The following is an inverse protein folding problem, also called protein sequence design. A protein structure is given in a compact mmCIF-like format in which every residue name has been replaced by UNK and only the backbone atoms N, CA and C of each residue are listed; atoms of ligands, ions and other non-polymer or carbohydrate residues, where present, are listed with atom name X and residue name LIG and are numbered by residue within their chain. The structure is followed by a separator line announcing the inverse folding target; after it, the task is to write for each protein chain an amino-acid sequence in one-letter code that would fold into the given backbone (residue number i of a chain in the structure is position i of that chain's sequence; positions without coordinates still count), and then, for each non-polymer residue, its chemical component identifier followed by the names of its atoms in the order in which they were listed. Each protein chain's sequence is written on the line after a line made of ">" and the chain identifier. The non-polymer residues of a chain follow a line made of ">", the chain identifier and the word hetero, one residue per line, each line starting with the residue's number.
data_IF_130510057133
#
_entry.id   IF_130510057133
#
_cell.length_a   1.000
_cell.length_b   1.000
_cell.length_c   1.000
_cell.angle_alpha   90.00
_cell.angle_beta   90.00
_cell.angle_gamma   90.00
#
_symmetry.space_group_name_H-M   'P 1'
#
loop_
_entity.id
_entity.type
_entity.pdbx_description
1 polymer ?
#
# COMPACT_ATOMS: atom_id res chain seq x y z
N UNK A 1 0.72 28.95 -14.57
CA UNK A 1 0.19 28.16 -13.09
C UNK A 1 -1.38 29.23 -12.78
N UNK A 2 -1.89 28.19 -12.52
CA UNK A 2 -3.26 28.79 -11.71
C UNK A 2 -3.31 28.41 -10.39
N UNK A 3 -3.77 28.92 -9.07
CA UNK A 3 -4.18 28.82 -8.17
C UNK A 3 -5.91 28.79 -7.90
N UNK A 4 -6.26 27.39 -7.55
CA UNK A 4 -7.87 27.94 -7.00
C UNK A 4 -7.75 27.54 -5.62
N UNK A 5 -8.33 28.81 -4.61
CA UNK A 5 -8.56 28.45 -3.52
C UNK A 5 -10.17 28.25 -3.23
N UNK A 6 -10.04 27.45 -2.35
CA UNK A 6 -11.35 27.16 -1.51
C UNK A 6 -11.31 26.74 0.13
N UNK A 7 -12.57 26.63 0.64
CA UNK A 7 -12.37 26.74 1.50
C UNK A 7 -11.53 25.49 2.50
N UNK A 8 -12.05 24.55 1.77
CA UNK A 8 -11.40 22.77 2.23
C UNK A 8 -10.43 22.64 1.22
N UNK A 9 -10.02 23.59 0.13
CA UNK A 9 -8.61 22.65 -0.45
C UNK A 9 -7.89 24.27 -1.28
N UNK A 10 -6.72 24.26 -1.12
CA UNK A 10 -6.09 24.76 -2.30
C UNK A 10 -5.12 23.88 -3.36
N UNK A 11 -5.71 24.44 -4.84
CA UNK A 11 -5.35 23.68 -5.58
C UNK A 11 -4.45 24.73 -6.73
N UNK A 12 -2.71 23.73 -7.11
CA UNK A 12 -2.14 24.36 -8.07
C UNK A 12 -2.04 23.65 -9.12
N UNK A 13 -2.46 24.49 -10.49
CA UNK A 13 -2.50 23.67 -11.67
C UNK A 13 -1.23 24.27 -11.99
N UNK A 14 0.23 23.14 -12.79
CA UNK A 14 0.92 23.68 -13.54
C UNK A 14 0.58 23.01 -14.54
N UNK A 15 0.71 23.41 -16.11
CA UNK A 15 0.65 22.77 -17.23
C UNK A 15 2.19 22.96 -18.24
N UNK A 16 2.69 22.32 -18.45
CA UNK A 16 3.94 22.17 -19.32
C UNK A 16 3.68 21.95 -21.05
N UNK A 17 4.07 22.96 -21.46
CA UNK A 17 3.88 22.49 -23.24
C UNK A 17 5.08 22.51 -23.74
N UNK A 18 4.94 21.37 -24.53
CA UNK A 18 6.23 21.33 -25.63
C UNK A 18 6.82 22.27 -26.45
N UNK A 19 5.95 23.04 -26.94
CA UNK A 19 6.17 24.17 -27.58
C UNK A 19 5.29 25.22 -27.94
N UNK A 20 5.92 26.40 -27.95
CA UNK A 20 5.15 28.05 -27.50
C UNK A 20 3.71 27.99 -28.12
N UNK A 21 3.53 26.94 -29.58
CA UNK A 21 2.56 27.03 -29.92
C UNK A 21 1.36 25.68 -30.29
N UNK A 22 1.76 24.82 -29.18
CA UNK A 22 0.62 23.57 -28.47
C UNK A 22 -0.06 24.16 -27.94
N UNK A 23 -1.62 23.61 -28.32
CA UNK A 23 -2.57 24.24 -27.18
C UNK A 23 -3.01 23.51 -26.02
N UNK A 24 -2.64 22.19 -26.38
CA UNK A 24 -2.76 21.33 -25.18
C UNK A 24 -1.13 20.65 -24.33
N UNK A 25 -1.19 20.83 -23.18
CA UNK A 25 -0.20 20.93 -22.42
C UNK A 25 0.33 18.95 -22.64
N UNK A 26 1.46 18.92 -22.73
CA UNK A 26 2.35 17.21 -22.81
C UNK A 26 2.06 16.95 -21.28
N UNK A 27 2.49 17.97 -20.10
CA UNK A 27 2.39 17.50 -19.05
C UNK A 27 1.53 18.37 -17.84
N UNK A 28 0.79 17.75 -17.30
CA UNK A 28 -0.36 18.61 -16.37
C UNK A 28 -0.01 17.88 -14.79
N UNK A 29 0.28 18.99 -14.36
CA UNK A 29 0.21 18.39 -12.46
C UNK A 29 -0.82 19.68 -12.10
N UNK A 30 -1.56 18.57 -10.89
CA UNK A 30 -2.61 19.06 -9.75
C UNK A 30 -1.92 18.94 -8.32
N UNK A 31 -1.57 19.93 -8.07
CA UNK A 31 -1.16 19.89 -6.86
C UNK A 31 -2.09 20.59 -5.42
N UNK A 32 -2.35 19.64 -4.84
CA UNK A 32 -3.87 19.68 -3.95
C UNK A 32 -3.18 19.84 -2.56
N UNK A 33 -3.92 20.58 -1.64
CA UNK A 33 -3.23 20.82 -0.03
C UNK A 33 -4.48 20.93 0.26
N UNK A 34 -4.67 20.20 1.15
CA UNK A 34 -6.46 20.29 2.18
C UNK A 34 -6.34 21.30 3.28
N UNK A 35 -7.36 21.97 3.41
CA UNK A 35 -7.47 22.83 4.40
C UNK A 35 -8.52 22.44 5.13
N UNK A 36 -8.34 22.07 6.50
CA UNK A 36 -9.43 21.19 7.25
C UNK A 36 -8.97 21.49 8.46
N UNK A 37 -10.17 21.40 9.50
CA UNK A 37 -10.07 21.91 11.20
C UNK A 37 -9.24 20.58 11.24
N UNK A 38 -8.09 20.91 12.48
CA UNK A 38 -7.71 20.03 13.02
C UNK A 38 -8.61 18.90 13.88
N UNK A 39 -9.17 18.22 13.62
CA UNK A 39 -9.21 16.48 13.64
C UNK A 39 -8.25 15.45 13.40
N UNK A 40 -8.85 14.20 13.97
CA UNK A 40 -8.26 12.72 14.14
C UNK A 40 -8.10 12.67 12.72
N UNK A 41 -9.14 12.65 11.55
CA UNK A 41 -8.95 12.56 9.71
C UNK A 41 -8.34 13.75 9.29
N UNK A 42 -8.11 14.65 9.85
CA UNK A 42 -7.37 16.23 9.35
C UNK A 42 -5.68 16.09 9.19
N UNK A 43 -5.30 15.48 10.36
CA UNK A 43 -4.28 15.46 10.78
C UNK A 43 -3.63 14.58 9.34
N UNK A 44 -4.03 13.76 8.75
CA UNK A 44 -3.03 12.84 7.74
C UNK A 44 -3.27 13.46 6.31
N UNK A 45 -4.62 14.70 6.28
CA UNK A 45 -4.81 15.15 5.29
C UNK A 45 -3.95 16.80 5.19
N UNK A 46 -3.76 17.40 6.25
CA UNK A 46 -2.71 18.73 6.52
C UNK A 46 -1.17 18.04 6.34
N UNK A 47 -0.85 16.91 6.53
CA UNK A 47 0.55 16.77 6.67
C UNK A 47 0.94 16.30 4.87
N UNK A 48 0.26 16.24 3.75
CA UNK A 48 0.61 16.15 2.64
C UNK A 48 -0.12 16.66 1.37
N UNK A 49 1.24 16.58 0.38
CA UNK A 49 0.54 17.63 -0.67
C UNK A 49 0.17 16.02 -1.80
N UNK A 50 -1.21 15.90 -2.36
CA UNK A 50 -1.68 15.03 -3.40
C UNK A 50 -1.11 15.95 -4.40
N UNK A 51 -0.14 14.90 -5.23
CA UNK A 51 -0.40 15.68 -6.62
C UNK A 51 -0.69 14.72 -7.82
N UNK A 52 -1.41 15.23 -8.37
CA UNK A 52 -1.66 14.11 -10.00
C UNK A 52 -1.28 14.85 -10.83
N UNK A 53 -0.54 14.10 -11.67
CA UNK A 53 0.16 13.97 -12.65
C UNK A 53 -0.20 13.31 -13.78
N UNK A 54 -0.29 14.02 -14.98
CA UNK A 54 -0.77 13.50 -16.47
C UNK A 54 0.03 13.89 -17.21
N UNK A 55 0.67 13.07 -17.79
CA UNK A 55 1.86 12.73 -18.71
C UNK A 55 1.69 12.14 -20.00
N UNK A 56 1.96 12.80 -21.04
CA UNK A 56 1.73 12.21 -22.33
C UNK A 56 0.66 13.14 -23.20
N UNK A 57 0.91 12.76 -24.62
CA UNK A 57 1.50 11.80 -25.26
C UNK A 57 2.92 12.38 -25.64
N UNK A 58 3.75 10.73 -25.03
CA UNK A 58 5.09 10.85 -25.05
C UNK A 58 5.10 11.61 -27.21
N UNK A 59 7.34 11.77 -27.14
CA UNK A 59 7.64 11.68 -28.24
C UNK A 59 7.94 9.91 -28.51
N UNK A 60 8.11 9.91 -29.31
CA UNK A 60 9.09 8.67 -29.50
C UNK A 60 10.18 8.23 -29.35
N UNK A 61 10.47 7.43 -28.63
CA UNK A 61 12.13 7.55 -28.24
C UNK A 61 12.43 8.36 -26.45
N UNK A 62 11.25 8.64 -25.89
CA UNK A 62 11.39 9.49 -24.73
C UNK A 62 11.18 9.01 -23.65
N UNK A 63 11.67 9.01 -22.56
CA UNK A 63 11.79 8.62 -21.05
C UNK A 63 10.91 9.62 -20.09
N UNK A 64 9.79 9.92 -19.55
CA UNK A 64 9.00 11.09 -18.80
C UNK A 64 9.75 10.59 -17.53
N UNK A 65 10.61 11.41 -16.12
CA UNK A 65 11.08 11.42 -15.46
C UNK A 65 10.09 12.56 -14.47
N UNK A 66 9.83 12.76 -13.38
CA UNK A 66 9.44 13.58 -12.45
C UNK A 66 10.97 13.68 -11.37
N UNK A 67 11.39 14.73 -10.97
CA UNK A 67 12.26 15.30 -9.93
C UNK A 67 12.70 16.04 -8.81
N UNK A 68 12.56 14.92 -7.93
CA UNK A 68 11.94 15.89 -6.27
C UNK A 68 13.75 16.56 -5.96
N UNK A 69 14.04 17.83 -6.00
CA UNK A 69 14.84 18.35 -5.13
C UNK A 69 14.99 18.61 -4.07
N UNK A 70 15.67 18.67 -2.82
CA UNK A 70 15.56 19.14 -1.56
C UNK A 70 17.18 19.38 -0.95
N UNK A 71 17.13 20.66 0.06
CA UNK A 71 18.52 20.85 0.51
C UNK A 71 19.03 19.46 1.53
N UNK A 72 17.94 18.11 2.00
CA UNK A 72 18.36 17.20 2.76
C UNK A 72 20.05 16.40 2.49
N UNK A 73 20.75 16.47 3.42
CA UNK A 73 22.01 15.40 3.41
C UNK A 73 21.64 14.20 3.40
N UNK A 74 21.06 13.44 2.22
CA UNK A 74 20.76 12.34 2.09
C UNK A 74 21.97 11.00 1.79
N UNK A 75 23.44 11.68 1.08
CA UNK A 75 23.98 11.16 0.47
C UNK A 75 24.04 9.68 -0.31
N UNK A 76 22.87 10.21 -1.28
CA UNK A 76 22.24 9.27 -2.20
C UNK A 76 21.98 8.20 -2.09
N UNK A 77 21.07 8.35 -0.54
CA UNK A 77 21.10 7.10 0.39
C UNK A 77 18.83 6.98 -0.22
N UNK A 78 18.35 6.32 -1.22
CA UNK A 78 16.87 5.95 -1.06
C UNK A 78 16.81 5.04 -0.39
N UNK A 79 15.41 4.70 0.19
CA UNK A 79 14.83 3.61 0.82
C UNK A 79 13.57 3.72 -0.32
N UNK A 80 13.63 2.57 -0.87
CA UNK A 80 12.27 1.72 -1.58
C UNK A 80 11.55 0.77 -1.41
N UNK A 81 10.18 0.66 -1.20
CA UNK A 81 9.60 -0.88 -0.85
C UNK A 81 10.27 -1.86 -1.40
N UNK A 82 9.70 -3.01 -0.89
CA UNK A 82 9.70 -4.75 -1.58
C UNK A 82 8.51 -4.81 -1.59
N UNK A 83 7.84 -4.92 -2.61
CA UNK A 83 6.14 -5.26 -2.69
C UNK A 83 5.50 -4.70 -1.52
N UNK A 84 5.58 -3.47 -1.46
CA UNK A 84 4.59 -2.85 0.06
C UNK A 84 5.39 -3.43 1.03
N UNK A 85 5.89 -4.34 1.32
CA UNK A 85 5.93 -4.91 2.80
C UNK A 85 7.44 -4.19 3.17
N UNK A 86 8.12 -4.59 3.14
CA UNK A 86 9.72 -4.29 3.84
C UNK A 86 10.32 -3.06 3.26
N UNK A 87 11.00 -2.08 3.82
CA UNK A 87 12.32 -0.88 3.17
C UNK A 87 13.66 -1.61 2.90
N UNK A 88 13.87 -1.24 1.69
CA UNK A 88 15.15 -1.67 1.43
C UNK A 88 16.25 -0.44 1.30
N UNK A 89 17.22 -0.56 1.61
CA UNK A 89 18.49 0.74 1.93
C UNK A 89 18.87 0.78 0.42
N UNK A 90 19.10 1.33 -0.14
CA UNK A 90 19.86 1.78 -2.11
C UNK A 90 20.64 2.58 -1.67
N UNK A 91 21.53 2.41 -1.45
CA UNK A 91 22.62 3.42 -1.59
C UNK A 91 23.36 3.35 -3.30
N UNK A 92 23.31 4.95 -3.55
CA UNK A 92 23.82 4.96 -5.04
C UNK A 92 24.98 4.27 -5.14
N UNK A 93 25.60 3.81 -6.15
CA UNK A 93 26.75 2.90 -7.00
C UNK A 93 27.27 3.65 -8.06
N UNK A 94 28.20 3.63 -8.35
CA UNK A 94 28.83 4.19 -9.27
C UNK A 94 29.16 2.88 -10.45
N UNK A 95 28.75 2.81 -11.42
CA UNK A 95 29.42 1.79 -12.65
C UNK A 95 29.74 2.32 -13.72
N UNK A 96 30.81 0.95 -14.41
CA UNK A 96 31.51 1.69 -15.35
C UNK A 96 30.61 1.99 -16.79
N UNK A 97 29.29 1.04 -17.14
CA UNK A 97 28.21 1.00 -17.67
C UNK A 97 26.83 0.84 -17.37
N UNK A 98 25.91 2.07 -17.53
CA UNK A 98 24.46 2.18 -17.44
C UNK A 98 24.04 3.02 -15.85
N UNK A 99 25.27 3.47 -14.84
CA UNK A 99 25.28 3.99 -13.97
C UNK A 99 23.88 4.16 -13.37
N UNK A 100 23.06 5.04 -14.53
CA UNK A 100 21.97 5.69 -14.14
C UNK A 100 20.27 5.05 -14.42
N UNK A 101 20.55 3.97 -15.13
CA UNK A 101 19.65 3.01 -14.78
C UNK A 101 19.70 1.82 -13.95
N UNK A 102 21.38 1.66 -13.99
CA UNK A 102 21.93 0.84 -12.39
C UNK A 102 21.18 1.00 -11.06
N UNK A 103 20.83 2.15 -11.07
CA UNK A 103 20.71 2.87 -9.88
C UNK A 103 18.87 3.16 -9.61
N UNK A 104 18.47 2.59 -10.87
CA UNK A 104 16.64 2.81 -10.42
C UNK A 104 16.47 1.47 -9.68
N UNK A 105 15.13 1.80 -8.96
CA UNK A 105 14.61 0.60 -8.01
C UNK A 105 12.97 0.57 -7.95
N UNK A 106 12.31 -0.81 -8.08
CA UNK A 106 10.71 -0.41 -7.93
C UNK A 106 10.05 0.29 -6.86
N UNK A 107 9.48 0.49 -6.80
CA UNK A 107 8.50 1.52 -5.51
C UNK A 107 7.38 0.94 -5.84
N UNK A 108 7.04 -0.20 -5.30
CA UNK A 108 5.14 -0.23 -5.13
C UNK A 108 4.08 0.56 -4.55
N UNK A 109 4.83 0.73 -3.42
CA UNK A 109 3.73 1.80 -2.51
C UNK A 109 4.60 3.11 -2.27
N UNK A 110 5.46 2.79 -2.04
CA UNK A 110 6.69 4.08 -0.76
C UNK A 110 7.80 4.40 -1.10
N UNK A 111 8.20 4.89 -1.10
CA UNK A 111 9.66 5.62 -1.25
C UNK A 111 10.16 6.82 -0.27
N UNK A 112 11.34 7.01 0.42
CA UNK A 112 11.50 8.23 0.75
C UNK A 112 13.10 8.36 0.86
N UNK A 113 13.33 9.56 1.07
CA UNK A 113 14.95 9.93 1.17
C UNK A 113 14.58 10.40 2.83
N UNK A 114 15.65 10.38 3.41
CA UNK A 114 16.05 11.28 4.89
C UNK A 114 17.28 11.87 4.92
N UNK A 115 17.58 12.41 5.94
CA UNK A 115 18.97 13.13 6.40
C UNK A 115 18.80 12.42 8.16
N UNK A 116 19.38 12.96 8.97
CA UNK A 116 19.23 12.77 10.23
C UNK A 116 18.48 13.40 10.99
N UNK A 117 17.11 14.50 10.78
CA UNK A 117 16.13 15.09 11.41
C UNK A 117 14.97 15.04 10.55
N UNK A 118 14.72 15.07 9.40
CA UNK A 118 14.03 15.19 8.24
C UNK A 118 13.89 13.96 6.92
N UNK A 119 12.91 13.81 6.44
CA UNK A 119 12.32 12.66 5.59
C UNK A 119 11.61 13.31 4.80
N UNK A 120 11.52 12.97 3.74
CA UNK A 120 10.76 13.05 2.08
C UNK A 120 10.20 11.87 2.04
N UNK A 121 8.81 11.54 2.45
CA UNK A 121 8.18 10.30 2.30
C UNK A 121 7.36 10.47 0.42
N UNK A 122 7.68 9.71 0.05
CA UNK A 122 6.60 9.77 -1.41
C UNK A 122 5.80 8.15 -1.25
N UNK A 123 4.30 8.37 -1.57
CA UNK A 123 3.59 7.42 -1.43
C UNK A 123 2.86 7.37 -2.71
N UNK A 124 2.93 6.13 -3.28
CA UNK A 124 1.82 5.91 -5.05
C UNK A 124 0.92 5.29 -4.94
N UNK A 125 -0.05 4.93 -5.37
CA UNK A 125 -0.99 3.86 -5.73
C UNK A 125 -0.57 3.38 -6.79
N UNK A 126 0.24 3.33 -7.73
CA UNK A 126 0.99 3.03 -9.14
C UNK A 126 2.19 2.02 -8.51
N UNK A 127 2.86 1.18 -9.52
CA UNK A 127 4.16 0.82 -9.32
C UNK A 127 5.10 1.82 -10.37
N UNK A 128 6.13 2.17 -9.79
CA UNK A 128 7.29 3.25 -10.39
C UNK A 128 8.36 2.53 -10.27
N UNK A 129 9.03 3.37 -11.21
CA UNK A 129 10.46 3.01 -11.11
C UNK A 129 10.86 4.38 -10.46
N UNK A 130 12.13 4.35 -9.43
CA UNK A 130 12.79 5.21 -8.14
C UNK A 130 13.56 5.39 -8.35
N UNK A 131 14.69 6.59 -8.06
CA UNK A 131 15.89 6.67 -8.19
C UNK A 131 16.16 8.00 -7.65
N UNK A 132 17.28 8.16 -7.03
CA UNK A 132 18.44 9.04 -6.26
C UNK A 132 19.51 9.33 -6.78
N UNK A 133 19.28 10.24 -7.28
CA UNK A 133 20.92 10.45 -8.92
C UNK A 133 21.72 11.47 -7.96
N UNK A 134 21.21 12.02 -6.93
CA UNK A 134 22.35 13.02 -6.06
C UNK A 134 21.57 13.06 -4.60
N UNK A 135 22.49 13.80 -3.49
CA UNK A 135 21.65 13.95 -2.45
C UNK A 135 20.87 14.69 -2.69
N UNK A 136 19.75 14.61 -1.75
CA UNK A 136 18.66 15.67 -1.39
C UNK A 136 17.46 15.43 -2.69
N UNK A 137 17.86 14.38 -3.58
CA UNK A 137 17.46 14.12 -4.66
C UNK A 137 16.38 12.98 -4.86
N UNK A 138 14.92 12.65 -5.32
CA UNK A 138 14.36 11.66 -5.92
C UNK A 138 13.80 11.86 -6.71
N UNK A 139 13.61 10.72 -7.77
CA UNK A 139 13.34 11.06 -9.04
C UNK A 139 12.11 9.74 -9.62
N UNK A 140 11.08 9.63 -9.82
CA UNK A 140 10.03 8.82 -10.40
C UNK A 140 10.10 8.77 -11.74
N UNK A 141 9.64 7.84 -12.41
CA UNK A 141 9.71 7.29 -13.88
C UNK A 141 8.16 7.25 -13.96
N UNK A 142 7.68 7.90 -14.80
CA UNK A 142 6.18 7.93 -14.97
C UNK A 142 5.63 7.43 -16.09
N UNK A 143 6.48 7.49 -17.34
CA UNK A 143 5.99 6.90 -18.91
C UNK A 143 7.29 6.91 -19.61
N UNK A 144 7.35 5.93 -20.74
CA UNK A 144 8.53 5.84 -21.81
C UNK A 144 7.37 5.47 -23.08
N UNK A 145 8.24 5.72 -24.37
CA UNK A 145 7.40 5.51 -25.50
C UNK A 145 8.95 5.23 -26.22
N UNK A 146 9.40 3.82 -26.34
CA UNK A 146 10.12 3.59 -27.00
C UNK A 146 9.99 2.57 -28.53
N UNK A 147 10.96 2.84 -29.44
CA UNK A 147 10.64 2.07 -30.40
C UNK A 147 12.47 1.33 -30.98
N UNK A 148 12.48 0.30 -30.20
CA UNK A 148 13.80 -0.30 -30.25
C UNK A 148 13.64 -1.07 -31.91
N UNK A 149 14.55 -0.62 -32.47
CA UNK A 149 14.58 -1.49 -34.05
C UNK A 149 15.97 -2.49 -34.06
N UNK A 150 16.57 -2.93 -33.28
CA UNK A 150 17.61 -3.96 -32.96
C UNK A 150 17.18 -4.97 -33.15
N UNK A 151 17.90 -6.07 -33.94
CA UNK A 151 17.03 -7.90 -33.92
C UNK A 151 17.20 -8.34 -32.81
N UNK A 152 17.47 -8.14 -31.53
CA UNK A 152 17.49 -8.95 -30.90
C UNK A 152 16.05 -8.76 -30.21
N UNK A 153 16.04 -6.92 -30.03
CA UNK A 153 14.57 -6.68 -29.47
C UNK A 153 13.45 -6.70 -30.26
N UNK A 154 13.81 -6.73 -31.08
CA UNK A 154 12.17 -7.28 -31.99
C UNK A 154 12.06 -8.29 -31.83
N UNK A 155 13.10 -9.17 -31.67
CA UNK A 155 13.03 -10.88 -31.37
C UNK A 155 11.81 -11.11 -30.00
N UNK A 156 11.80 -10.37 -28.82
CA UNK A 156 11.46 -9.97 -27.39
C UNK A 156 10.34 -9.40 -27.63
N UNK A 157 9.89 -8.93 -28.87
CA UNK A 157 8.44 -7.88 -28.39
C UNK A 157 9.07 -6.66 -27.36
N UNK A 158 9.86 -6.43 -27.26
CA UNK A 158 10.63 -5.38 -26.16
C UNK A 158 9.99 -3.72 -26.63
N UNK A 159 10.01 -3.76 -27.53
CA UNK A 159 9.41 -2.15 -28.36
C UNK A 159 7.50 -2.16 -27.74
N UNK A 160 7.71 -0.32 -26.97
CA UNK A 160 7.10 0.26 -26.02
C UNK A 160 6.40 1.52 -26.73
N UNK A 161 5.44 1.20 -27.50
CA UNK A 161 4.81 2.80 -28.62
C UNK A 161 3.49 2.83 -27.95
N UNK A 162 3.53 2.86 -26.70
CA UNK A 162 2.44 3.38 -26.34
C UNK A 162 2.21 4.94 -26.50
N UNK A 163 0.94 5.85 -26.91
CA UNK A 163 0.66 7.16 -27.47
C UNK A 163 0.08 7.70 -26.08
N UNK A 164 -0.81 6.84 -25.04
CA UNK A 164 -2.07 7.41 -24.08
C UNK A 164 -1.07 8.40 -23.43
N UNK A 165 -1.85 9.27 -22.89
CA UNK A 165 -1.54 9.91 -21.51
C UNK A 165 -1.91 9.08 -20.73
N UNK A 166 -0.57 8.71 -19.65
CA UNK A 166 -0.74 8.29 -18.08
C UNK A 166 -1.59 9.23 -17.15
N UNK A 167 -1.99 8.76 -15.96
CA UNK A 167 -2.04 9.73 -14.99
C UNK A 167 -1.74 8.76 -13.15
N UNK A 168 -1.36 9.58 -12.89
CA UNK A 168 -0.78 8.87 -12.01
C UNK A 168 -0.72 9.57 -10.21
N UNK A 169 -1.51 9.06 -9.01
CA UNK A 169 -1.36 10.34 -8.23
C UNK A 169 -0.02 9.69 -7.29
N UNK A 170 0.01 10.50 -6.57
CA UNK A 170 1.53 10.58 -5.93
C UNK A 170 0.83 11.67 -4.52
N UNK A 171 1.40 11.23 -3.19
CA UNK A 171 0.97 11.61 -2.18
C UNK A 171 2.80 12.13 -1.10
N UNK A 172 2.68 13.33 -1.31
CA UNK A 172 4.38 13.57 -0.66
C UNK A 172 4.00 14.42 0.91
N UNK A 173 4.91 13.94 1.61
CA UNK A 173 5.13 14.16 2.85
C UNK A 173 6.79 14.76 3.63
N UNK A 174 6.55 15.75 3.73
CA UNK A 174 8.46 16.18 3.89
C UNK A 174 7.70 16.95 5.29
N UNK A 175 8.91 16.39 6.31
CA UNK A 175 8.93 16.80 7.62
C UNK A 175 10.20 16.46 8.79
N UNK A 176 10.01 16.29 9.81
CA UNK A 176 10.63 15.68 10.94
C UNK A 176 10.11 14.30 10.99
N UNK A 177 11.22 13.07 11.19
CA UNK A 177 11.15 11.42 10.95
C UNK A 177 10.28 11.21 12.22
N UNK A 178 9.81 11.86 13.04
CA UNK A 178 8.72 10.92 13.79
C UNK A 178 7.50 11.34 13.66
N UNK A 179 7.44 12.47 12.72
CA UNK A 179 5.91 12.66 12.32
C UNK A 179 5.43 11.89 11.36
N UNK A 180 6.77 11.90 9.98
CA UNK A 180 6.08 11.46 8.77
C UNK A 180 6.60 9.60 9.19
N UNK A 181 7.26 9.03 9.92
CA UNK A 181 6.93 7.76 10.50
C UNK A 181 6.09 7.02 10.47
N UNK A 182 5.21 8.40 11.43
CA UNK A 182 3.77 7.89 12.16
C UNK A 182 2.34 7.96 11.05
N UNK A 183 2.96 9.25 10.58
CA UNK A 183 1.93 9.39 9.32
C UNK A 183 1.87 8.51 7.83
N UNK A 184 3.50 8.22 7.35
CA UNK A 184 4.08 7.25 6.11
C UNK A 184 3.35 6.00 6.15
N UNK A 185 2.79 5.51 6.92
CA UNK A 185 2.01 3.87 7.42
C UNK A 185 0.67 4.22 7.01
N UNK A 186 0.36 4.89 7.78
CA UNK A 186 -1.26 5.10 7.66
C UNK A 186 -1.80 5.85 6.71
N UNK A 187 -0.97 6.60 6.12
CA UNK A 187 -1.33 7.76 4.53
C UNK A 187 -1.47 6.36 3.63
N UNK A 188 -0.34 5.67 3.50
CA UNK A 188 0.14 4.78 2.61
C UNK A 188 -1.11 3.66 2.52
N UNK A 189 -2.08 3.03 4.06
CA UNK A 189 -2.89 2.86 3.63
C UNK A 189 -4.60 3.42 3.09
N UNK A 190 -4.31 5.16 3.69
CA UNK A 190 -5.57 5.64 3.29
C UNK A 190 -5.50 5.86 1.58
N UNK A 191 -4.21 5.74 0.85
CA UNK A 191 -4.22 5.75 -0.50
C UNK A 191 -4.55 4.75 -1.33
N UNK A 192 -4.07 3.44 -0.34
CA UNK A 192 -3.92 2.19 -1.36
C UNK A 192 -6.10 1.73 -1.54
N UNK A 193 -6.52 2.00 0.04
CA UNK A 193 -7.63 1.83 0.36
C UNK A 193 -8.70 2.94 0.43
N UNK A 194 -8.80 3.70 -0.67
CA UNK A 194 -9.86 5.00 -0.45
C UNK A 194 -10.97 4.73 -0.42
N UNK A 195 -12.02 5.69 0.58
CA UNK A 195 -13.31 5.59 0.65
C UNK A 195 -14.37 4.88 -0.30
N UNK A 196 -14.98 4.04 -0.55
CA UNK A 196 -15.87 3.47 -1.03
C UNK A 196 -17.46 4.41 -1.29
N UNK A 197 -17.82 5.74 -2.96
CA UNK A 197 -19.11 5.86 -2.38
C UNK A 197 -19.96 5.47 -2.76
N UNK A 198 -21.20 4.76 -2.12
CA UNK A 198 -22.21 4.75 -2.69
C UNK A 198 -23.31 5.43 -3.08
N UNK A 199 -23.68 5.95 -4.36
CA UNK A 199 -24.88 7.14 -3.94
C UNK A 199 -26.21 6.06 -4.47
N UNK A 200 -27.49 6.22 -3.99
CA UNK A 200 -28.58 5.20 -4.13
C UNK A 200 -29.40 6.38 -4.42
N UNK A 201 -30.23 6.11 -5.33
CA UNK A 201 -31.31 6.47 -5.92
C UNK A 201 -32.64 6.34 -4.71
N UNK A 202 -33.07 7.39 -3.87
CA UNK A 202 -34.70 7.53 -3.42
C UNK A 202 -35.46 8.29 -3.99
N UNK A 203 -36.34 7.07 -4.16
CA UNK A 203 -38.02 8.02 -4.45
C UNK A 203 -38.37 8.86 -3.20
N UNK A 204 -39.02 9.78 -4.06
CA UNK A 204 -39.91 11.02 -3.44
C UNK A 204 -40.31 10.33 -1.97
N UNK A 205 -40.88 9.15 -1.92
CA UNK A 205 -41.63 8.76 -1.08
C UNK A 205 -41.49 7.95 0.19
N UNK A 206 -39.39 7.81 -0.02
CA UNK A 206 -38.44 7.14 0.76
C UNK A 206 -38.39 8.09 2.01
N UNK A 207 -39.11 7.86 3.23
CA UNK A 207 -38.94 8.26 4.47
C UNK A 207 -37.70 8.11 5.13
N UNK A 208 -35.84 8.94 4.65
CA UNK A 208 -35.06 8.65 5.41
C UNK A 208 -35.44 8.43 6.86
N UNK A 209 -35.27 6.90 6.81
CA UNK A 209 -35.26 6.90 8.40
C UNK A 209 -34.50 7.43 8.98
N UNK A 210 -33.61 8.40 10.21
CA UNK A 210 -32.53 8.50 11.00
C UNK A 210 -32.36 7.95 12.06
N UNK A 211 -32.51 6.31 11.50
CA UNK A 211 -32.21 5.15 12.36
C UNK A 211 -31.01 4.51 11.93
N UNK A 212 -30.41 5.11 11.04
CA UNK A 212 -29.07 4.91 11.41
C UNK A 212 -28.28 5.40 12.81
N UNK A 213 -28.55 4.49 13.63
CA UNK A 213 -28.47 4.54 15.17
C UNK A 213 -26.54 4.57 14.97
N UNK A 214 -26.18 5.52 15.08
CA UNK A 214 -24.73 6.20 15.09
C UNK A 214 -23.59 4.80 15.93
N UNK A 215 -23.96 3.53 15.48
CA UNK A 215 -23.18 2.96 15.73
C UNK A 215 -21.80 2.86 15.84
N UNK A 216 -20.71 3.35 16.91
CA UNK A 216 -19.23 3.75 17.12
C UNK A 216 -18.82 2.85 16.45
N UNK A 217 -17.99 3.16 15.37
CA UNK A 217 -17.14 2.56 14.39
C UNK A 217 -15.75 1.84 15.16
N UNK A 218 -15.92 0.54 14.81
CA UNK A 218 -14.81 -0.41 15.00
C UNK A 218 -13.50 0.28 14.58
N UNK A 219 -12.38 0.46 15.67
CA UNK A 219 -11.81 1.17 15.11
C UNK A 219 -10.26 0.40 15.90
N UNK A 220 -9.77 -0.42 14.92
CA UNK A 220 -8.60 -1.14 15.05
C UNK A 220 -7.57 0.02 15.73
N UNK A 221 -6.24 -0.40 16.60
CA UNK A 221 -5.04 -0.36 17.10
C UNK A 221 -4.40 0.80 15.42
N UNK A 222 -3.81 2.03 15.78
CA UNK A 222 -3.22 2.21 14.38
C UNK A 222 -2.06 1.93 13.78
N UNK A 223 -1.56 0.80 14.81
CA UNK A 223 -0.12 -0.29 14.05
C UNK A 223 -0.72 -1.20 12.79
N UNK A 224 -2.12 -1.42 13.00
CA UNK A 224 -2.94 -2.77 12.48
C UNK A 224 -3.68 -1.99 11.39
N UNK A 225 -3.75 -3.09 10.39
CA UNK A 225 -4.72 -2.93 9.73
C UNK A 225 -5.50 -4.69 8.91
N UNK A 226 -6.50 -4.33 8.90
CA UNK A 226 -7.28 -5.08 7.76
C UNK A 226 -7.42 -5.30 6.87
N UNK A 227 -6.45 -6.27 6.12
CA UNK A 227 -6.33 -6.30 4.96
C UNK A 227 -7.17 -6.86 4.19
N UNK A 228 -8.10 -8.22 4.40
CA UNK A 228 -8.99 -8.92 3.99
C UNK A 228 -10.32 -9.34 5.33
N UNK A 229 -10.95 -9.05 4.50
CA UNK A 229 -12.54 -9.09 5.24
C UNK A 229 -13.34 -10.00 4.71
N UNK A 230 -13.64 -11.85 4.37
CA UNK A 230 -14.46 -12.04 3.10
C UNK A 230 -14.96 -13.47 3.75
N UNK A 231 -16.31 -13.87 3.15
CA UNK A 231 -16.53 -15.32 3.18
C UNK A 231 -16.25 -15.89 2.17
N UNK A 232 -15.38 -16.92 2.42
CA UNK A 232 -14.62 -17.38 1.05
C UNK A 232 -15.45 -18.49 0.42
N UNK A 233 -15.57 -18.23 -0.42
CA UNK A 233 -16.04 -19.07 -1.85
C UNK A 233 -16.04 -20.58 -1.96
N UNK A 234 -14.79 -20.93 -0.93
CA UNK A 234 -14.51 -22.07 -0.77
C UNK A 234 -14.01 -22.78 0.42
N UNK A 235 -14.03 -24.38 0.60
CA UNK A 235 -14.11 -25.05 1.81
C UNK A 235 -12.83 -25.66 2.02
N UNK A 236 -11.74 -25.30 2.70
CA UNK A 236 -10.99 -25.94 2.85
C UNK A 236 -10.67 -26.27 4.74
N UNK A 237 -10.36 -27.93 4.82
CA UNK A 237 -10.27 -27.82 6.21
C UNK A 237 -8.91 -28.20 6.41
N UNK A 238 -8.11 -26.93 7.43
CA UNK A 238 -7.32 -26.83 7.54
C UNK A 238 -6.38 -28.54 8.26
N UNK A 239 -6.90 -29.51 8.15
CA UNK A 239 -6.06 -30.87 8.05
C UNK A 239 -6.20 -30.98 6.78
N UNK A 240 -5.14 -30.97 5.89
CA UNK A 240 -4.34 -31.31 5.03
C UNK A 240 -4.83 -32.24 4.92
N UNK A 241 -4.29 -33.55 5.01
CA UNK A 241 -4.36 -35.11 5.40
C UNK A 241 -5.68 -35.39 4.90
N UNK A 242 -6.55 -34.93 5.89
CA UNK A 242 -7.88 -35.25 5.62
C UNK A 242 -8.25 -34.48 4.47
N UNK A 243 -8.43 -33.41 3.89
CA UNK A 243 -8.49 -32.51 2.84
C UNK A 243 -8.29 -33.38 1.99
N UNK A 244 -7.05 -33.67 1.38
CA UNK A 244 -6.21 -34.27 0.24
C UNK A 244 -7.35 -36.07 0.32
N UNK A 245 -7.47 -36.33 0.95
CA UNK A 245 -8.29 -37.99 1.38
C UNK A 245 -9.57 -37.44 1.36
N UNK A 246 -10.28 -36.52 1.58
CA UNK A 246 -11.78 -36.38 0.72
C UNK A 246 -11.45 -35.85 -0.56
N UNK A 247 -10.92 -34.87 -1.49
CA UNK A 247 -10.22 -35.13 -2.67
C UNK A 247 -10.36 -36.26 -3.24
N UNK A 248 -9.56 -37.52 -3.13
CA UNK A 248 -9.32 -38.43 -3.59
C UNK A 248 -10.57 -39.71 -3.07
N UNK A 249 -11.45 -39.62 -2.73
CA UNK A 249 -12.61 -40.18 -2.32
C UNK A 249 -13.64 -40.06 -3.20
N UNK A 250 -13.49 -38.60 -4.11
CA UNK A 250 -14.72 -38.40 -5.29
C UNK A 250 -15.64 -37.46 -4.71
N UNK A 251 -15.32 -36.89 -3.06
CA UNK A 251 -16.37 -36.59 -2.51
C UNK A 251 -16.13 -35.03 -2.62
N UNK A 252 -16.58 -34.70 -4.03
CA UNK A 252 -16.60 -33.42 -4.35
C UNK A 252 -17.88 -32.76 -4.43
N UNK A 253 -17.89 -32.24 -2.67
CA UNK A 253 -19.40 -31.62 -2.23
C UNK A 253 -19.41 -30.69 -2.97
N UNK A 254 -20.32 -29.79 -3.44
CA UNK A 254 -20.90 -28.63 -4.26
C UNK A 254 -20.10 -27.54 -2.98
N UNK A 255 -19.09 -26.65 -3.52
CA UNK A 255 -18.92 -25.62 -2.65
C UNK A 255 -20.05 -24.96 -1.90
N UNK A 256 -20.65 -25.22 -1.06
CA UNK A 256 -21.22 -24.57 -0.55
C UNK A 256 -20.97 -23.11 0.30
N UNK A 257 -21.74 -22.42 0.31
CA UNK A 257 -21.01 -21.22 0.92
C UNK A 257 -21.66 -20.95 2.32
N UNK A 258 -20.30 -21.13 3.05
CA UNK A 258 -20.55 -20.96 4.78
C UNK A 258 -20.80 -19.27 4.82
N UNK A 259 -21.96 -18.64 5.08
CA UNK A 259 -21.84 -17.52 5.35
C UNK A 259 -21.34 -17.34 7.21
N UNK A 260 -21.22 -18.84 7.88
CA UNK A 260 -21.19 -18.39 9.66
C UNK A 260 -18.96 -18.68 9.36
N UNK A 261 -18.70 -18.65 8.03
CA UNK A 261 -17.52 -18.57 8.15
C UNK A 261 -16.71 -17.46 7.63
N UNK A 262 -15.89 -16.90 8.33
CA UNK A 262 -15.14 -15.47 7.01
C UNK A 262 -13.71 -15.67 7.44
N UNK A 263 -12.89 -15.18 6.47
CA UNK A 263 -11.67 -15.17 6.70
C UNK A 263 -11.33 -13.64 6.73
N UNK A 264 -9.93 -13.68 7.74
CA UNK A 264 -9.69 -12.41 8.13
C UNK A 264 -7.84 -12.45 8.29
N UNK A 265 -7.60 -11.32 7.36
CA UNK A 265 -6.10 -11.02 7.85
C UNK A 265 -5.88 -9.65 8.38
N UNK A 266 -5.04 -9.81 9.14
CA UNK A 266 -4.67 -8.59 10.04
C UNK A 266 -3.09 -8.61 9.58
N UNK A 267 -2.85 -7.51 9.15
CA UNK A 267 -1.16 -6.84 8.92
C UNK A 267 -1.17 -5.81 10.26
N UNK A 268 0.56 -5.98 10.60
CA UNK A 268 1.10 -4.74 11.33
C UNK A 268 1.68 -4.18 10.49
N UNK A 269 1.30 -2.89 10.26
CA UNK A 269 2.11 -1.71 9.34
C UNK A 269 3.54 -1.62 9.58
N UNK A 270 3.82 -1.46 10.68
CA UNK A 270 5.54 -0.75 11.14
C UNK A 270 6.66 -1.50 11.09
N UNK A 271 7.72 -1.69 11.15
CA UNK A 271 8.90 -2.34 11.34
C UNK A 271 9.44 -2.24 12.40
N UNK A 272 9.66 -3.75 12.70
CA UNK A 272 10.46 -3.16 14.41
C UNK A 272 11.81 -2.29 14.21
N UNK A 273 11.68 -1.49 15.39
CA UNK A 273 12.39 -0.18 15.32
C UNK A 273 11.96 1.46 14.79
N UNK A 274 10.78 1.14 13.61
CA UNK A 274 10.57 1.90 13.05
C UNK A 274 9.96 3.44 13.87
N UNK A 275 9.05 2.99 14.55
CA UNK A 275 8.39 3.97 15.69
C UNK A 275 8.71 3.40 17.00
N UNK A 276 9.10 4.20 17.80
CA UNK A 276 8.83 3.87 19.65
C UNK A 276 7.93 3.05 20.30
N UNK A 277 6.51 3.91 19.70
CA UNK A 277 5.09 3.52 20.44
C UNK A 277 4.75 2.23 19.03
N UNK A 278 4.46 2.72 18.00
CA UNK A 278 3.88 2.03 16.93
C UNK A 278 3.90 0.69 16.34
N UNK A 279 6.00 0.59 16.61
CA UNK A 279 6.06 -0.57 16.05
C UNK A 279 6.38 -1.64 17.26
N UNK A 280 5.69 -1.51 18.51
CA UNK A 280 5.55 -2.82 19.31
C UNK A 280 4.75 -3.71 18.82
N UNK A 281 4.50 -4.89 19.22
CA UNK A 281 4.02 -6.09 19.59
C UNK A 281 2.28 -5.55 19.93
N UNK A 282 1.30 -5.46 19.32
CA UNK A 282 0.00 -5.11 19.64
C UNK A 282 -1.09 -6.73 19.89
N UNK A 283 -1.70 -5.77 20.89
CA UNK A 283 -2.94 -7.36 21.38
C UNK A 283 -4.24 -6.88 20.86
N UNK A 284 -5.25 -7.79 20.56
CA UNK A 284 -6.35 -7.38 19.85
C UNK A 284 -7.18 -9.04 20.11
N UNK A 285 -8.44 -7.91 20.41
CA UNK A 285 -9.56 -8.75 20.78
C UNK A 285 -10.73 -9.26 19.32
N UNK A 286 -10.29 -10.13 18.90
CA UNK A 286 -11.30 -10.33 17.51
C UNK A 286 -12.58 -10.62 17.76
N UNK A 287 -12.81 -10.63 19.03
CA UNK A 287 -14.60 -10.88 20.03
C UNK A 287 -15.06 -9.28 19.49
N UNK A 288 -14.18 -8.49 20.23
CA UNK A 288 -14.35 -7.13 20.67
C UNK A 288 -14.66 -6.28 19.07
N UNK A 289 -13.67 -6.80 17.79
CA UNK A 289 -13.71 -6.61 16.62
C UNK A 289 -14.58 -6.55 15.93
N UNK A 290 -15.20 -7.94 15.93
CA UNK A 290 -16.25 -8.78 14.80
C UNK A 290 -17.76 -8.62 15.54
N UNK A 291 -17.50 -7.71 17.03
CA UNK A 291 -19.24 -8.29 17.31
C UNK A 291 -20.25 -7.62 16.60
N UNK A 292 -20.11 -6.61 15.64
CA UNK A 292 -21.20 -6.51 14.75
C UNK A 292 -21.28 -7.52 13.91
N UNK A 293 -21.23 -8.34 13.27
CA UNK A 293 -20.57 -9.16 12.46
C UNK A 293 -21.76 -10.65 13.06
N UNK A 294 -21.13 -10.74 14.47
CA UNK A 294 -22.32 -12.24 15.32
C UNK A 294 -21.46 -12.06 16.28
N UNK A 295 -21.68 -13.52 17.02
CA UNK A 295 -21.13 -13.98 18.14
C UNK A 295 -19.94 -15.09 17.64
N UNK A 296 -18.96 -14.77 18.21
CA UNK A 296 -18.02 -15.22 17.45
C UNK A 296 -17.61 -16.74 18.42
N UNK A 297 -17.95 -18.15 18.17
CA UNK A 297 -17.95 -19.64 18.44
C UNK A 297 -16.42 -20.16 18.47
N UNK A 298 -15.36 -19.89 17.64
CA UNK A 298 -14.60 -20.27 17.12
C UNK A 298 -13.41 -19.81 16.38
N UNK A 299 -12.59 -19.52 16.44
CA UNK A 299 -11.00 -19.00 15.35
C UNK A 299 -9.98 -20.05 15.19
N UNK A 300 -9.48 -20.62 14.10
CA UNK A 300 -8.57 -21.09 13.40
C UNK A 300 -7.55 -20.12 12.61
N UNK A 301 -6.03 -20.34 13.30
CA UNK A 301 -4.93 -19.52 12.93
C UNK A 301 -4.69 -20.35 11.45
N UNK A 302 -4.41 -19.65 10.39
CA UNK A 302 -3.96 -20.38 8.97
C UNK A 302 -2.39 -20.06 8.50
N UNK A 303 -1.98 -20.88 7.91
CA UNK A 303 -1.07 -20.71 6.71
C UNK A 303 -1.42 -19.10 5.85
N UNK A 304 -0.53 -18.47 5.37
CA UNK A 304 -1.20 -17.48 4.28
C UNK A 304 -1.64 -17.83 3.14
N UNK A 305 -2.09 -18.89 2.84
CA UNK A 305 -2.97 -19.79 1.69
C UNK A 305 -4.00 -20.35 1.78
N UNK A 306 -4.02 -20.26 3.67
CA UNK A 306 -5.37 -20.42 3.80
C UNK A 306 -5.32 -22.01 3.81
N UNK A 307 -4.36 -22.45 4.06
CA UNK A 307 -4.40 -24.68 3.67
C UNK A 307 -4.11 -24.79 4.81
N UNK A 308 -3.11 -24.40 5.75
CA UNK A 308 -2.99 -25.67 7.02
C UNK A 308 -3.06 -24.69 8.15
N UNK A 309 -3.21 -25.35 9.15
CA UNK A 309 -3.62 -24.85 10.53
C UNK A 309 -1.74 -24.83 10.83
N UNK A 310 -1.38 -23.73 11.62
CA UNK A 310 -0.08 -22.88 11.59
C UNK A 310 0.26 -23.52 13.07
N UNK A 311 -0.47 -24.34 13.80
CA UNK A 311 0.35 -25.63 15.13
C UNK A 311 1.11 -26.53 14.48
N UNK A 312 0.66 -26.46 12.97
CA UNK A 312 1.08 -28.25 12.38
C UNK A 312 2.13 -27.67 11.44
N UNK A 313 2.27 -26.61 11.54
CA UNK A 313 3.81 -26.00 10.27
C UNK A 313 4.85 -26.30 11.05
N UNK A 314 5.92 -27.46 10.05
CA UNK A 314 7.35 -27.48 10.29
C UNK A 314 8.16 -26.57 9.84
N UNK A 315 9.25 -25.88 10.71
CA UNK A 315 10.04 -24.99 9.76
C UNK A 315 11.47 -26.08 10.10
N UNK A 316 12.18 -25.91 8.63
CA UNK A 316 13.69 -26.36 8.74
C UNK A 316 14.05 -25.72 10.07
N UNK A 317 15.13 -26.34 10.40
CA UNK A 317 16.22 -25.47 11.34
C UNK A 317 17.49 -25.39 10.65
N UNK A 318 17.73 -24.26 10.58
CA UNK A 318 19.50 -23.80 9.64
C UNK A 318 20.59 -23.66 10.82
N UNK A 319 21.47 -24.05 10.65
CA UNK A 319 22.77 -23.07 11.35
C UNK A 319 22.98 -22.01 11.00
N UNK A 320 22.62 -20.90 11.61
CA UNK A 320 22.56 -19.99 11.43
C UNK A 320 24.04 -19.00 11.63
N UNK A 321 24.57 -18.31 11.94
CA UNK A 321 25.70 -17.67 12.02
C UNK A 321 25.41 -17.35 13.68
N UNK A 322 24.08 -16.41 13.71
CA UNK A 322 23.64 -15.86 14.69
C UNK A 322 21.82 -15.50 15.03
N UNK A 323 21.49 -16.61 15.81
CA UNK A 323 19.55 -16.37 15.76
C UNK A 323 18.77 -17.92 16.13
N UNK A 324 18.67 -17.35 18.13
CA UNK A 324 17.70 -18.55 18.50
C UNK A 324 16.07 -17.97 18.34
N UNK A 325 15.70 -19.06 18.40
CA UNK A 325 13.88 -19.01 17.90
C UNK A 325 13.78 -19.16 19.77
N UNK A 326 12.40 -18.40 19.71
CA UNK A 326 11.20 -18.67 20.69
C UNK A 326 10.21 -18.28 20.51
N UNK A 327 9.12 -19.53 21.07
CA UNK A 327 7.69 -19.72 21.13
C UNK A 327 6.51 -18.63 21.83
N UNK A 328 5.59 -18.46 22.02
CA UNK A 328 4.65 -17.67 22.24
C UNK A 328 3.08 -18.34 23.03
N UNK A 329 2.26 -17.87 24.06
CA UNK A 329 1.41 -18.19 24.56
C UNK A 329 -0.11 -17.88 24.14
N UNK A 330 -0.95 -18.07 24.77
CA UNK A 330 -2.47 -18.07 24.66
C UNK A 330 -3.09 -16.44 23.83
N UNK A 331 -2.37 -16.11 23.44
CA UNK A 331 -3.47 -13.83 23.56
C UNK A 331 -2.79 -13.42 22.10
N UNK A 332 -3.24 -13.48 21.21
CA UNK A 332 -3.05 -13.18 19.89
C UNK A 332 -1.98 -11.65 19.57
N UNK A 333 -0.89 -11.76 20.14
CA UNK A 333 0.03 -10.48 19.93
C UNK A 333 0.39 -10.63 17.92
N UNK A 334 0.12 -9.38 17.03
CA UNK A 334 0.88 -9.35 16.36
C UNK A 334 1.96 -8.31 16.14
N UNK A 335 3.25 -9.21 16.05
CA UNK A 335 4.21 -8.30 15.57
C UNK A 335 4.42 -6.89 14.57
N UNK A 336 5.55 -6.43 15.05
CA UNK A 336 6.05 -5.56 13.82
C UNK A 336 6.09 -6.23 12.53
N UNK A 337 5.36 -5.68 11.47
CA UNK A 337 5.90 -6.82 9.86
C UNK A 337 4.86 -8.08 10.17
N UNK A 338 4.60 -8.57 11.26
CA UNK A 338 3.87 -10.34 11.17
C UNK A 338 2.76 -9.86 10.23
N UNK A 339 1.68 -10.89 9.56
CA UNK A 339 0.69 -10.79 8.74
C UNK A 339 -0.09 -12.21 9.58
N UNK A 340 -0.95 -12.23 10.27
CA UNK A 340 -1.77 -13.80 10.31
C UNK A 340 -3.06 -13.48 10.01
N UNK A 341 -3.37 -14.84 9.80
CA UNK A 341 -4.56 -15.25 9.22
C UNK A 341 -5.40 -16.12 9.71
N UNK A 342 -6.78 -15.69 9.59
CA UNK A 342 -7.49 -16.50 10.71
C UNK A 342 -8.91 -16.85 9.97
N UNK A 343 -9.51 -18.03 9.89
CA UNK A 343 -11.08 -18.32 9.91
C UNK A 343 -11.30 -18.26 11.29
N UNK A 344 -12.76 -17.28 11.18
CA UNK A 344 -13.56 -17.30 12.29
C UNK A 344 -14.60 -17.75 11.99
N UNK A 345 -15.51 -18.39 12.96
CA UNK A 345 -16.94 -18.95 13.08
C UNK A 345 -17.69 -18.17 13.58
N UNK A 346 -18.76 -17.88 13.49
CA UNK A 346 -20.04 -17.36 13.82
C UNK A 346 -20.90 -18.26 14.07
N UNK A 347 -21.75 -17.81 15.16
CA UNK A 347 -23.25 -18.70 16.02
C UNK A 347 -24.16 -18.75 14.69
N UNK A 348 -24.64 -19.84 14.24
CA UNK A 348 -25.42 -20.00 13.17
C UNK A 348 -26.79 -19.13 14.37
N UNK A 349 -27.55 -18.08 13.16
CA UNK A 349 -28.93 -17.54 13.85
C UNK A 349 -30.10 -18.52 13.21
#
# INVERSE_FOLDING_TARGET
>A
MEILEGQLLTEIQRCFYRTVNDRDPTYTIYSQLARGPPGADGELLCHRIEQEYRVGPLELNHEAIWRTSTHLNTAQVLYSDNNGYQMQRRAYKQYMVNTITRNYYPMTQSAFIQDRQSRLVLLSEQVHGVSSQGSGQMEDFFHRQLLIKQQWALSVNVTLNDTSVVHSVLWLLLGPSTLTRDLGQRSGVALQHRPVVLIRELSETTRVHPDFQQQEAVMLPPSLHLQILSIPGWTYNLNHTKHLQNLQKGHQGQAKVDFCRVLLWLHHLYEKGQHPVLSQPVMVNLQSVLWSLGSVVSMEECSLTGTWDVGTLQRWSWKIQDGSSKGEGPDIAIHPKEIRMFFIHFQEQ
#
